data_IF_705649629611
#
_entry.id   IF_705649629611
#
_cell.length_a   1.000
_cell.length_b   1.000
_cell.length_c   1.000
_cell.angle_alpha   90.00
_cell.angle_beta   90.00
_cell.angle_gamma   90.00
#
_symmetry.space_group_name_H-M   'P 1'
#
loop_
_entity.id
_entity.type
_entity.pdbx_description
1 polymer ?
#
# COMPACT_ATOMS: atom_id res chain seq x y z
N UNK A 1 1.17 2.35 -8.59
CA UNK A 1 3.02 2.83 -8.15
C UNK A 1 2.99 2.20 -6.70
N UNK A 2 4.15 2.47 -6.13
CA UNK A 2 4.63 2.16 -5.08
C UNK A 2 5.59 3.40 -4.76
N UNK A 3 5.73 4.12 -3.65
CA UNK A 3 6.98 5.17 -3.30
C UNK A 3 7.06 4.88 -2.00
N UNK A 4 8.43 4.98 -1.58
CA UNK A 4 8.91 4.85 -0.52
C UNK A 4 8.73 5.83 0.62
N UNK A 5 9.70 6.18 1.89
CA UNK A 5 9.61 7.46 3.01
C UNK A 5 10.14 8.28 2.18
N UNK A 6 11.83 8.10 1.34
CA UNK A 6 12.38 8.62 0.42
C UNK A 6 11.11 9.61 -0.31
N UNK A 7 9.89 9.54 -0.70
CA UNK A 7 9.37 10.42 -1.90
C UNK A 7 9.99 9.64 -3.23
N UNK A 8 10.71 9.17 -2.86
CA UNK A 8 10.62 8.75 -4.82
C UNK A 8 9.94 7.14 -4.68
N UNK A 9 9.23 6.97 -6.47
CA UNK A 9 8.61 5.63 -7.14
C UNK A 9 9.60 4.81 -7.04
N UNK A 10 9.36 3.37 -6.24
CA UNK A 10 9.80 2.61 -6.46
C UNK A 10 9.51 1.09 -7.40
N UNK A 11 8.55 1.95 -7.88
CA UNK A 11 7.42 0.75 -8.70
C UNK A 11 6.43 1.62 -9.47
N UNK A 12 6.66 1.67 -10.92
CA UNK A 12 4.92 2.09 -11.72
C UNK A 12 4.77 1.11 -12.44
N UNK A 13 3.52 1.02 -12.74
CA UNK A 13 2.64 -0.11 -13.39
C UNK A 13 2.13 0.83 -14.19
N UNK A 14 1.55 1.61 -15.37
CA UNK A 14 1.11 1.97 -16.23
C UNK A 14 -0.01 1.33 -17.43
N UNK A 15 -0.35 1.70 -17.80
CA UNK A 15 -1.22 1.08 -19.49
C UNK A 15 -2.30 0.03 -18.70
N UNK A 16 -2.70 0.29 -17.79
CA UNK A 16 -4.04 -0.21 -17.34
C UNK A 16 -5.47 0.43 -17.74
N UNK A 17 -6.36 -0.10 -18.52
CA UNK A 17 -7.86 0.20 -18.17
C UNK A 17 -8.35 0.88 -17.39
N UNK A 18 -8.99 2.16 -16.74
CA UNK A 18 -9.91 2.55 -15.48
C UNK A 18 -10.98 1.81 -15.26
N UNK A 19 -11.12 0.59 -15.91
CA UNK A 19 -11.80 -0.45 -15.10
C UNK A 19 -11.49 -1.76 -14.44
N UNK A 20 -9.82 -1.99 -14.60
CA UNK A 20 -9.09 -2.67 -13.88
C UNK A 20 -9.54 -2.97 -12.44
N UNK A 21 -9.68 -3.99 -12.19
CA UNK A 21 -9.75 -4.46 -10.62
C UNK A 21 -8.69 -3.85 -9.65
N UNK A 22 -8.29 -3.67 -8.70
CA UNK A 22 -7.25 -3.77 -7.87
C UNK A 22 -6.78 -5.01 -7.46
N UNK A 23 -7.02 -6.22 -7.71
CA UNK A 23 -6.69 -7.37 -7.73
C UNK A 23 -5.71 -7.95 -8.70
N UNK A 24 -6.00 -7.39 -9.89
CA UNK A 24 -5.75 -7.56 -11.19
C UNK A 24 -4.50 -6.61 -11.19
N UNK A 25 -4.62 -5.67 -11.11
CA UNK A 25 -3.26 -4.75 -11.03
C UNK A 25 -2.52 -5.32 -9.94
N UNK A 26 -2.89 -5.72 -8.65
CA UNK A 26 -1.66 -6.27 -7.66
C UNK A 26 -1.33 -7.67 -7.86
N UNK A 27 -1.45 -8.18 -8.77
CA UNK A 27 -1.44 -9.77 -9.21
C UNK A 27 -0.59 -9.81 -10.26
N UNK A 28 -0.45 -8.51 -11.49
CA UNK A 28 0.46 -8.63 -12.29
C UNK A 28 1.39 -7.94 -11.76
N UNK A 29 1.46 -6.88 -10.66
CA UNK A 29 2.63 -6.33 -9.96
C UNK A 29 3.83 -7.16 -9.50
N UNK A 30 2.94 -8.32 -9.50
CA UNK A 30 3.48 -9.55 -8.39
C UNK A 30 4.17 -10.85 -9.08
N UNK A 31 3.83 -10.67 -10.24
CA UNK A 31 3.84 -11.99 -11.20
C UNK A 31 4.67 -11.88 -12.37
N UNK A 32 4.87 -10.16 -12.45
CA UNK A 32 5.49 -10.07 -14.14
C UNK A 32 7.57 -10.11 -14.12
N UNK A 33 7.84 -10.15 -14.86
CA UNK A 33 9.41 -10.26 -15.01
C UNK A 33 9.94 -9.32 -14.36
N UNK A 34 9.63 -7.55 -14.24
CA UNK A 34 9.93 -6.61 -13.52
C UNK A 34 9.07 -6.67 -12.13
N UNK A 35 8.66 -7.47 -11.87
CA UNK A 35 7.85 -7.39 -10.33
C UNK A 35 8.16 -6.61 -8.89
N UNK A 36 7.07 -6.01 -8.75
CA UNK A 36 8.07 -5.08 -7.33
C UNK A 36 8.34 -5.86 -6.49
N UNK A 37 9.38 -5.47 -5.80
CA UNK A 37 10.29 -6.41 -4.80
C UNK A 37 10.03 -5.68 -3.65
N UNK A 38 9.92 -6.28 -2.96
CA UNK A 38 9.87 -5.52 -0.95
C UNK A 38 10.75 -6.18 -0.58
N UNK A 39 11.38 -4.87 0.43
CA UNK A 39 13.03 -5.14 0.90
C UNK A 39 12.54 -6.32 2.23
N UNK A 40 13.80 -6.81 2.66
CA UNK A 40 13.43 -7.55 3.86
C UNK A 40 13.07 -6.66 4.69
N UNK A 41 11.98 -7.22 5.70
CA UNK A 41 11.60 -6.76 6.86
C UNK A 41 10.65 -5.20 6.62
N UNK A 42 10.53 -5.46 5.46
CA UNK A 42 9.60 -3.86 5.23
C UNK A 42 8.49 -4.55 4.37
N UNK A 43 7.59 -3.44 4.72
CA UNK A 43 5.78 -3.57 4.20
C UNK A 43 5.72 -2.21 3.47
N UNK A 44 4.61 -2.73 2.38
CA UNK A 44 4.03 -1.64 1.78
C UNK A 44 2.42 -1.48 1.94
N UNK A 45 2.28 0.02 2.14
CA UNK A 45 0.70 0.14 2.57
C UNK A 45 0.25 0.15 1.35
N UNK A 46 -1.14 -0.45 1.32
CA UNK A 46 -1.84 -0.79 0.00
C UNK A 46 -3.14 0.31 0.31
N UNK A 47 -4.02 0.14 -0.75
CA UNK A 47 -4.84 1.11 -0.51
C UNK A 47 -6.42 -0.28 -0.23
N UNK A 48 -7.15 0.40 0.53
CA UNK A 48 -8.43 -0.58 1.15
C UNK A 48 -9.03 -1.37 0.36
N UNK A 49 -9.36 -1.08 -1.28
CA UNK A 49 -9.69 -1.86 -2.39
C UNK A 49 -8.48 -3.32 -2.54
N UNK A 50 -7.38 -3.07 -1.46
CA UNK A 50 -6.68 -4.55 -2.40
C UNK A 50 -6.77 -5.75 -1.15
N UNK A 51 -6.37 -6.79 -1.32
CA UNK A 51 -5.94 -7.48 -0.41
C UNK A 51 -4.84 -7.76 0.78
N UNK A 52 -4.44 -8.09 1.85
CA UNK A 52 -3.43 -8.38 2.53
C UNK A 52 -2.62 -9.69 1.74
N UNK A 53 -1.73 -9.29 1.65
CA UNK A 53 -0.54 -10.44 1.15
C UNK A 53 0.81 -10.34 1.65
N UNK A 54 1.79 -10.89 2.06
CA UNK A 54 3.32 -11.08 2.23
C UNK A 54 3.95 -10.09 1.59
N UNK A 55 4.39 -9.39 2.53
CA UNK A 55 4.95 -7.93 1.84
C UNK A 55 4.18 -6.70 2.03
N UNK A 56 2.65 -6.85 1.92
CA UNK A 56 1.90 -5.99 1.91
C UNK A 56 0.78 -5.79 2.21
N UNK A 57 0.45 -4.63 3.06
CA UNK A 57 -0.16 -4.33 4.24
C UNK A 57 -1.47 -3.36 3.56
N UNK A 58 -3.09 -3.78 4.07
CA UNK A 58 -4.00 -3.04 3.69
C UNK A 58 -4.45 -2.35 5.13
N UNK A 59 -4.78 -0.98 4.90
CA UNK A 59 -5.22 -0.60 6.31
C UNK A 59 -6.50 -1.28 6.92
N UNK A 60 -6.49 -1.26 8.18
CA UNK A 60 -7.71 -2.00 8.61
C UNK A 60 -8.89 -0.94 8.67
N UNK A 61 -10.05 -1.91 8.05
CA UNK A 61 -11.25 -1.65 8.01
C UNK A 61 -12.07 -1.15 8.77
N UNK A 62 -12.80 0.17 8.81
CA UNK A 62 -13.62 0.87 9.70
C UNK A 62 -12.72 1.70 10.81
N UNK A 63 -11.50 1.74 10.75
CA UNK A 63 -10.17 2.94 11.14
C UNK A 63 -9.58 3.83 10.38
N UNK A 64 -10.06 4.86 10.73
CA UNK A 64 -9.76 5.91 10.27
C UNK A 64 -8.12 6.84 10.10
N UNK A 65 -7.23 6.32 10.21
CA UNK A 65 -5.71 6.49 10.21
C UNK A 65 -5.87 8.23 9.67
N UNK A 66 -6.01 9.07 10.70
CA UNK A 66 -5.75 10.37 10.18
C UNK A 66 -4.26 10.99 10.73
N UNK A 67 -3.91 11.73 10.12
CA UNK A 67 -2.43 12.86 10.12
C UNK A 67 -2.70 13.27 11.14
N UNK A 68 -3.77 14.09 11.74
CA UNK A 68 -3.77 14.86 12.88
C UNK A 68 -3.88 14.28 13.75
N UNK A 69 -4.29 12.86 14.02
CA UNK A 69 -3.70 12.37 15.39
C UNK A 69 -2.11 11.84 15.93
N UNK A 70 -1.49 12.28 14.64
CA UNK A 70 0.16 11.38 14.55
C UNK A 70 0.90 12.87 15.09
N UNK A 71 0.39 13.65 16.42
CA UNK A 71 1.37 14.28 16.98
C UNK A 71 2.39 13.56 18.22
N UNK A 72 4.00 14.27 17.69
CA UNK A 72 4.41 13.42 18.19
C UNK A 72 4.76 13.06 19.67
N UNK A 73 4.38 13.53 20.53
CA UNK A 73 3.47 13.65 21.50
C UNK A 73 2.09 12.69 22.02
N UNK A 74 1.81 12.38 21.35
CA UNK A 74 0.53 11.08 21.75
C UNK A 74 0.21 10.27 20.31
N UNK A 75 0.05 8.91 20.51
CA UNK A 75 -0.02 8.18 19.22
C UNK A 75 -1.69 8.03 19.05
N UNK A 76 -2.26 7.93 17.62
CA UNK A 76 -3.34 7.95 17.68
C UNK A 76 -3.68 6.82 18.18
N UNK A 77 -5.17 7.23 18.85
CA UNK A 77 -5.88 5.98 19.48
C UNK A 77 -7.19 5.38 18.51
N UNK A 78 -7.60 4.28 18.35
CA UNK A 78 -8.62 3.64 17.74
C UNK A 78 -9.81 4.47 18.31
N UNK A 79 -10.56 4.92 17.19
CA UNK A 79 -12.44 5.31 17.94
C UNK A 79 -12.59 3.68 18.32
N UNK A 80 -13.15 3.89 19.78
CA UNK A 80 -14.02 2.58 20.25
C UNK A 80 -14.59 1.84 19.27
#
# INVERSE_FOLDING_TARGET
MACGFDMKFHYVLAGWEGSATDATVLWSTLNRGDRLKVPDGKFYLLDAGYSNQPGFLTPYRGVRYHLKEFNISCPPMNAE
#
